data_IF_555638671068
#
_entry.id   IF_555638671068
#
_cell.length_a   1.000
_cell.length_b   1.000
_cell.length_c   1.000
_cell.angle_alpha   90.00
_cell.angle_beta   90.00
_cell.angle_gamma   90.00
#
_symmetry.space_group_name_H-M   'P 1'
#
loop_
_entity.id
_entity.type
_entity.pdbx_description
1 polymer ?
#
# COMPACT_ATOMS: atom_id res chain seq x y z
N UNK A 1 28.17 -1.21 -1.87
CA UNK A 1 26.58 -0.11 -1.68
C UNK A 1 26.95 0.87 -0.75
N UNK A 2 26.84 2.01 -1.11
CA UNK A 2 27.26 3.17 -0.68
C UNK A 2 26.10 3.85 0.39
N UNK A 3 26.21 4.62 1.35
CA UNK A 3 26.01 4.63 2.31
C UNK A 3 24.21 5.38 1.94
N UNK A 4 24.28 6.32 0.92
CA UNK A 4 23.05 6.93 0.17
C UNK A 4 22.08 6.08 -0.03
N UNK A 5 22.54 4.46 -0.71
CA UNK A 5 21.81 3.59 -1.14
C UNK A 5 21.08 3.03 0.13
N UNK A 6 22.04 2.39 1.30
CA UNK A 6 21.49 1.95 2.25
C UNK A 6 20.41 2.72 2.81
N UNK A 7 20.62 4.04 3.23
CA UNK A 7 19.59 5.18 3.69
C UNK A 7 18.53 4.75 2.43
N UNK A 8 18.29 4.88 1.38
CA UNK A 8 17.55 4.99 0.27
C UNK A 8 16.14 3.48 0.54
N UNK A 9 16.92 2.41 0.84
CA UNK A 9 16.80 1.27 0.99
C UNK A 9 15.80 1.14 2.54
N UNK A 10 16.36 1.44 3.36
CA UNK A 10 15.61 1.62 4.80
C UNK A 10 14.65 2.56 5.12
N UNK A 11 14.91 3.22 4.44
CA UNK A 11 13.72 4.52 4.26
C UNK A 11 12.20 4.11 3.37
N UNK A 12 12.38 3.05 2.39
CA UNK A 12 11.56 2.83 1.89
C UNK A 12 10.97 1.17 1.79
N UNK A 13 11.94 0.73 2.92
CA UNK A 13 11.54 -0.51 4.07
C UNK A 13 10.29 0.14 4.91
N UNK A 14 10.73 1.48 5.39
CA UNK A 14 10.13 1.82 6.55
C UNK A 14 8.81 2.35 6.03
N UNK A 15 8.97 2.87 5.12
CA UNK A 15 7.97 3.42 3.81
C UNK A 15 6.38 2.74 3.80
N UNK A 16 7.03 1.31 3.19
CA UNK A 16 6.02 0.30 2.91
C UNK A 16 5.29 -0.28 4.26
N UNK A 17 6.11 -0.10 5.43
CA UNK A 17 5.69 -0.59 7.03
C UNK A 17 4.67 0.47 7.52
N UNK A 18 4.68 1.57 7.47
CA UNK A 18 4.30 2.77 7.45
C UNK A 18 2.87 2.78 7.33
N UNK A 19 2.67 2.71 5.41
CA UNK A 19 1.60 2.94 4.35
C UNK A 19 0.50 1.50 5.06
N UNK A 20 0.71 0.50 5.59
CA UNK A 20 0.18 -0.69 6.07
C UNK A 20 -0.49 -0.77 7.36
N UNK A 21 0.28 0.14 8.75
CA UNK A 21 0.26 -0.24 9.47
C UNK A 21 -0.68 1.53 10.18
N UNK A 22 -0.92 2.07 9.29
CA UNK A 22 -1.90 3.58 9.30
C UNK A 22 -2.93 3.04 8.50
N UNK A 23 -3.09 2.42 7.37
CA UNK A 23 -4.05 1.90 6.14
C UNK A 23 -4.87 0.86 7.37
N UNK A 24 -4.04 0.18 7.90
CA UNK A 24 -5.08 -0.95 8.92
C UNK A 24 -5.59 -0.14 9.77
N UNK A 25 -5.42 0.78 10.52
CA UNK A 25 -6.16 1.71 11.61
C UNK A 25 -6.57 2.86 11.14
N UNK A 26 -7.21 2.95 10.19
CA UNK A 26 -7.82 4.33 9.81
C UNK A 26 -7.07 5.58 9.57
N UNK A 27 -6.11 5.75 9.86
CA UNK A 27 -5.06 6.98 9.69
C UNK A 27 -4.54 7.51 8.50
N UNK A 28 -5.76 7.54 7.54
CA UNK A 28 -5.70 7.86 5.91
C UNK A 28 -4.54 9.19 6.25
N UNK A 29 -4.58 10.27 7.05
CA UNK A 29 -3.65 11.30 7.04
C UNK A 29 -2.25 10.73 6.94
N UNK A 30 -1.81 9.88 7.97
CA UNK A 30 -0.42 9.83 7.73
C UNK A 30 -0.29 8.49 6.54
N UNK A 31 -1.27 7.66 5.85
CA UNK A 31 -1.09 6.83 5.17
C UNK A 31 -0.99 7.90 3.43
N UNK A 32 -1.38 9.24 3.81
CA UNK A 32 -1.61 10.20 2.32
C UNK A 32 0.38 10.35 2.52
N UNK A 33 0.58 11.09 3.83
CA UNK A 33 1.84 11.36 4.07
C UNK A 33 3.04 10.10 3.45
N UNK A 34 2.40 9.00 3.26
CA UNK A 34 3.49 8.49 1.69
C UNK A 34 3.97 8.10 0.88
N UNK A 35 3.04 9.63 0.14
CA UNK A 35 2.93 9.37 -1.14
C UNK A 35 2.98 11.04 -1.60
N UNK A 36 4.02 11.08 -3.01
CA UNK A 36 4.35 12.27 -3.34
C UNK A 36 2.82 12.85 -3.81
N UNK A 37 2.77 14.28 -4.08
CA UNK A 37 1.54 14.84 -3.86
C UNK A 37 0.82 14.39 -5.67
N UNK A 38 1.97 14.25 -6.85
CA UNK A 38 1.24 13.80 -7.77
C UNK A 38 1.42 11.90 -7.83
N UNK A 39 1.03 11.46 -7.22
CA UNK A 39 1.40 10.05 -6.86
C UNK A 39 0.73 9.04 -7.90
N UNK A 40 0.51 7.99 -8.11
CA UNK A 40 -0.78 7.21 -9.24
C UNK A 40 -1.13 6.15 -8.43
N UNK A 41 -1.87 5.84 -7.56
CA UNK A 41 -2.63 4.34 -7.07
C UNK A 41 -3.43 3.93 -8.50
N UNK A 42 -3.69 2.32 -8.26
CA UNK A 42 -4.25 1.86 -8.88
C UNK A 42 -4.60 0.37 -7.76
N UNK A 43 -6.04 0.27 -7.28
CA UNK A 43 -5.87 -1.10 -6.59
C UNK A 43 -7.02 -1.81 -7.19
N UNK A 44 -6.33 -2.97 -7.55
CA UNK A 44 -7.15 -4.31 -8.50
C UNK A 44 -7.21 -3.75 -9.44
N UNK A 45 -8.87 -3.98 -10.18
CA UNK A 45 -9.28 -3.43 -11.61
C UNK A 45 -9.80 -1.95 -11.13
N UNK A 46 -9.70 -1.36 -10.51
CA UNK A 46 -10.30 0.03 -10.75
C UNK A 46 -9.17 0.95 -11.38
N UNK A 47 -10.27 2.11 -12.12
CA UNK A 47 -9.54 3.56 -12.42
C UNK A 47 -8.31 3.41 -11.54
N UNK A 48 -7.12 3.99 -12.37
CA UNK A 48 -6.40 5.03 -11.93
C UNK A 48 -6.57 5.91 -10.70
N UNK A 49 -6.42 6.18 -9.79
CA UNK A 49 -5.89 7.30 -8.53
C UNK A 49 -4.98 7.97 -8.93
N UNK A 50 -5.68 9.75 -9.22
CA UNK A 50 -3.83 10.15 -9.51
C UNK A 50 -4.11 11.95 -8.64
N UNK A 51 -3.01 11.90 -7.87
CA UNK A 51 -2.81 12.86 -6.33
C UNK A 51 -3.55 12.35 -5.40
N UNK A 52 -3.12 13.07 -4.35
CA UNK A 52 -3.47 12.53 -2.88
C UNK A 52 -4.62 12.62 -2.68
N UNK A 53 -5.76 13.26 -3.02
CA UNK A 53 -7.29 13.36 -3.02
C UNK A 53 -7.68 12.56 -3.29
N UNK A 54 -8.13 11.78 -5.08
CA UNK A 54 -8.37 10.74 -5.58
C UNK A 54 -7.38 9.71 -4.39
N UNK A 55 -6.15 9.69 -4.45
CA UNK A 55 -5.82 8.25 -3.28
C UNK A 55 -6.46 8.13 -2.15
N UNK A 56 -7.15 9.05 -1.87
CA UNK A 56 -7.44 8.61 -0.44
C UNK A 56 -9.00 8.28 -0.57
N UNK A 57 -9.39 8.10 -1.36
CA UNK A 57 -10.71 7.64 -2.29
C UNK A 57 -10.76 6.11 -1.63
N UNK A 58 -9.33 5.37 -2.41
CA UNK A 58 -9.49 4.17 -2.16
C UNK A 58 -9.53 3.85 -0.68
N UNK A 59 -9.14 4.66 0.17
CA UNK A 59 -9.15 4.31 1.77
C UNK A 59 -10.10 4.60 2.40
N UNK A 60 -11.35 5.43 1.74
CA UNK A 60 -12.62 5.51 2.09
C UNK A 60 -13.39 5.26 1.77
N UNK A 61 -13.34 4.25 0.75
CA UNK A 61 -14.28 3.57 0.20
C UNK A 61 -14.11 2.28 0.81
N UNK A 62 -12.97 2.09 0.93
CA UNK A 62 -12.70 0.72 1.28
C UNK A 62 -13.38 0.50 3.17
N UNK A 63 -13.28 1.31 3.98
CA UNK A 63 -13.16 1.58 4.88
C UNK A 63 -15.56 1.64 5.04
N UNK A 64 -16.10 2.49 4.18
CA UNK A 64 -17.40 2.43 4.00
C UNK A 64 -17.92 1.32 3.80
N UNK A 65 -17.68 1.27 2.55
CA UNK A 65 -18.02 -0.45 1.56
C UNK A 65 -17.47 -1.80 1.79
N UNK A 66 -16.12 -2.03 2.69
CA UNK A 66 -16.52 -2.95 2.95
C UNK A 66 -17.70 -3.89 3.77
N UNK A 67 -17.93 -5.33 3.35
CA UNK A 67 -19.04 -5.85 3.70
C UNK A 67 -18.96 -6.58 5.49
N UNK A 68 -18.45 -5.79 6.25
CA UNK A 68 -18.34 -6.44 7.62
C UNK A 68 -19.28 -6.91 8.30
N UNK A 69 -20.53 -6.52 8.08
CA UNK A 69 -21.80 -7.33 8.83
C UNK A 69 -21.88 -7.77 10.12
N UNK A 70 -21.65 -8.32 10.51
CA UNK A 70 -21.42 -8.58 12.50
C UNK A 70 -20.16 -9.14 12.89
N UNK A 71 -19.12 -8.89 11.92
CA UNK A 71 -17.99 -9.37 12.40
C UNK A 71 -16.96 -7.97 12.96
N UNK A 72 -16.12 -8.27 14.02
CA UNK A 72 -15.48 -7.13 14.00
C UNK A 72 -14.47 -6.37 13.47
N UNK A 73 -14.48 -5.31 12.98
CA UNK A 73 -13.50 -4.74 11.89
C UNK A 73 -12.33 -5.00 12.43
N UNK A 74 -11.65 -6.13 11.89
CA UNK A 74 -10.37 -6.21 12.11
C UNK A 74 -9.38 -6.79 10.78
N UNK A 75 -8.26 -5.90 10.43
CA UNK A 75 -7.82 -5.45 9.22
C UNK A 75 -5.82 -5.67 9.95
N UNK A 76 -4.91 -6.80 9.00
CA UNK A 76 -3.75 -6.67 8.72
C UNK A 76 -3.31 -7.22 7.51
N UNK A 77 -2.40 -6.01 7.09
CA UNK A 77 -1.86 -6.45 6.08
C UNK A 77 -0.92 -7.07 6.32
N UNK A 78 -0.15 -8.13 5.89
CA UNK A 78 1.53 -8.75 5.98
C UNK A 78 1.76 -8.38 4.78
N UNK A 79 3.30 -8.37 4.94
CA UNK A 79 3.81 -7.73 3.21
C UNK A 79 5.07 -8.95 3.76
N UNK A 80 5.51 -9.15 2.58
CA UNK A 80 6.78 -10.26 2.21
C UNK A 80 7.74 -10.22 0.93
N UNK A 81 8.88 -10.64 1.26
CA UNK A 81 9.37 -11.14 -0.22
C UNK A 81 9.25 -9.23 -0.63
N UNK A 82 9.98 -8.53 0.41
CA UNK A 82 10.72 -7.36 -0.32
C UNK A 82 11.33 -7.43 -1.39
N UNK A 83 11.97 -7.12 -2.45
CA UNK A 83 12.94 -6.81 -3.11
C UNK A 83 12.64 -4.81 -3.71
N UNK A 84 13.61 -4.83 -3.39
CA UNK A 84 13.99 -3.11 -3.84
C UNK A 84 14.98 -3.14 -4.41
N UNK A 85 14.99 -2.03 -5.57
CA UNK A 85 15.85 -1.47 -6.88
C UNK A 85 15.98 -0.30 -6.78
N UNK A 86 16.94 0.41 -6.13
CA UNK A 86 17.39 2.14 -6.02
C UNK A 86 18.00 1.96 -7.59
N UNK A 87 17.38 2.54 -8.25
CA UNK A 87 18.07 2.90 -9.47
C UNK A 87 18.88 3.82 -9.32
N UNK A 88 18.61 5.31 -8.89
CA UNK A 88 19.87 6.18 -8.37
C UNK A 88 19.22 6.96 -7.00
N UNK A 89 19.61 8.34 -7.18
CA UNK A 89 19.35 8.73 -6.30
C UNK A 89 18.05 9.97 -6.22
N UNK A 90 17.15 9.75 -7.10
CA UNK A 90 15.87 10.11 -7.76
C UNK A 90 14.49 9.17 -7.83
N UNK A 91 14.99 8.29 -7.98
CA UNK A 91 14.26 6.80 -8.50
C UNK A 91 14.55 5.46 -7.77
N UNK A 92 13.53 4.75 -7.73
CA UNK A 92 13.56 3.18 -7.34
C UNK A 92 12.36 2.84 -7.30
N UNK A 93 12.72 1.59 -7.54
CA UNK A 93 11.05 0.49 -7.55
C UNK A 93 11.31 -0.85 -6.10
N UNK A 94 10.22 -0.91 -6.18
CA UNK A 94 9.84 -2.54 -5.75
C UNK A 94 8.87 -3.36 -5.47
N UNK A 95 8.88 -4.70 -5.18
CA UNK A 95 7.65 -5.47 -5.10
C UNK A 95 7.52 -6.71 -3.74
N UNK A 96 6.16 -6.71 -3.58
CA UNK A 96 6.37 -7.35 -2.28
C UNK A 96 4.91 -8.32 -2.49
N UNK A 97 4.91 -9.28 -1.80
CA UNK A 97 3.40 -9.63 -1.63
C UNK A 97 2.80 -9.56 -0.51
N UNK A 98 1.61 -9.55 -0.63
CA UNK A 98 0.91 -8.75 0.62
C UNK A 98 -0.12 -10.08 1.06
N UNK A 99 -0.74 -10.73 1.89
CA UNK A 99 -1.68 -11.35 2.43
C UNK A 99 -2.60 -10.52 3.46
N UNK A 100 -3.20 -10.29 3.51
CA UNK A 100 -4.31 -9.98 4.58
C UNK A 100 -5.31 -10.27 5.47
N UNK A 101 -4.72 -10.42 6.68
CA UNK A 101 -6.41 -10.83 7.89
C UNK A 101 -7.53 -10.44 7.74
N UNK A 102 -8.80 -10.70 7.83
CA UNK A 102 -9.46 -9.87 8.76
C UNK A 102 -10.40 -11.04 9.66
N UNK A 103 -11.42 -10.83 10.48
CA UNK A 103 -12.10 -11.74 10.61
C UNK A 103 -12.20 -12.90 10.93
N UNK A 104 -12.35 -13.45 9.67
CA UNK A 104 -12.04 -14.58 8.46
C UNK A 104 -10.81 -15.37 8.49
N UNK A 105 -9.80 -15.36 9.29
CA UNK A 105 -8.53 -15.35 8.55
C UNK A 105 -8.39 -14.60 7.77
N UNK A 106 -7.43 -15.86 6.73
CA UNK A 106 -6.69 -15.36 5.25
C UNK A 106 -7.87 -14.95 4.66
N UNK A 107 -8.15 -13.34 4.19
CA UNK A 107 -9.00 -13.16 3.65
C UNK A 107 -8.49 -12.83 1.82
N UNK A 108 -8.22 -12.46 1.54
CA UNK A 108 -7.15 -12.01 0.18
C UNK A 108 -5.55 -11.49 0.52
N UNK A 109 -5.18 -11.76 -0.54
CA UNK A 109 -3.46 -11.51 -1.10
C UNK A 109 -3.75 -10.91 -2.68
N UNK A 110 -2.37 -10.82 -2.52
CA UNK A 110 -1.62 -9.70 -3.73
C UNK A 110 -0.53 -9.47 -3.82
N UNK A 111 -0.56 -8.88 -5.02
CA UNK A 111 0.87 -8.01 -4.63
C UNK A 111 1.20 -6.49 -4.86
N UNK A 112 2.38 -5.83 -4.30
CA UNK A 112 2.48 -4.23 -4.19
C UNK A 112 3.62 -4.02 -5.31
N UNK A 113 3.53 -3.72 -6.40
CA UNK A 113 4.17 -3.02 -7.10
C UNK A 113 4.29 -1.66 -7.70
N UNK A 114 5.76 -1.14 -6.85
CA UNK A 114 5.92 0.46 -6.52
C UNK A 114 7.05 1.14 -7.46
N UNK A 115 7.00 2.54 -7.29
CA UNK A 115 8.24 3.09 -7.86
C UNK A 115 8.25 4.33 -6.49
N UNK A 116 9.10 4.76 -6.29
CA UNK A 116 9.71 5.55 -5.22
C UNK A 116 10.39 6.89 -6.37
N UNK A 117 10.07 8.05 -5.38
CA UNK A 117 11.10 9.44 -5.43
C UNK A 117 10.99 10.43 -4.21
N UNK A 118 12.43 10.83 -4.19
CA UNK A 118 12.59 11.93 -3.30
C UNK A 118 11.46 12.85 -3.11
N UNK A 119 11.09 13.41 -1.86
CA UNK A 119 9.78 14.66 -1.97
C UNK A 119 10.69 15.54 -0.83
N UNK A 120 11.11 16.65 -1.07
CA UNK A 120 11.92 17.54 -0.12
C UNK A 120 12.95 16.47 0.51
N UNK A 121 13.78 15.34 0.23
CA UNK A 121 14.71 15.04 0.93
C UNK A 121 14.00 13.19 1.13
N UNK A 122 13.09 13.53 1.41
CA UNK A 122 12.08 12.13 1.90
C UNK A 122 11.61 11.17 0.67
N UNK A 123 12.12 9.75 0.66
CA UNK A 123 11.80 9.29 -0.14
C UNK A 123 10.12 8.72 0.18
N UNK A 124 8.94 8.54 -1.45
CA UNK A 124 7.54 8.88 -0.92
C UNK A 124 7.38 7.30 -2.28
N UNK A 125 6.30 6.99 -2.13
CA UNK A 125 5.36 6.74 -3.12
C UNK A 125 5.65 7.66 -4.53
N UNK A 126 6.01 7.35 -5.68
CA UNK A 126 5.61 7.95 -6.90
C UNK A 126 3.88 6.90 -7.58
N UNK A 127 4.89 6.07 -7.27
CA UNK A 127 3.19 4.90 -8.16
C UNK A 127 2.56 3.71 -7.14
N UNK A 128 2.13 3.25 -6.90
CA UNK A 128 1.29 1.91 -5.93
C UNK A 128 0.71 1.55 -7.35
N UNK A 129 0.53 0.20 -7.76
CA UNK A 129 0.10 -1.00 -8.41
C UNK A 129 -0.71 -1.57 -7.04
N UNK A 130 -1.88 -2.13 -6.69
CA UNK A 130 -2.04 -3.22 -5.91
C UNK A 130 -2.92 -4.24 -7.29
N UNK A 131 -2.27 -5.64 -7.05
CA UNK A 131 -2.99 -6.62 -7.54
C UNK A 131 -4.13 -7.16 -6.79
N UNK A 132 -4.93 -7.96 -6.49
CA UNK A 132 -5.88 -9.36 -5.95
C UNK A 132 -5.33 -9.93 -6.70
N UNK A 133 -4.74 -11.29 -6.24
CA UNK A 133 -4.39 -12.22 -7.26
C UNK A 133 -4.78 -13.43 -6.39
N UNK A 134 -5.75 -13.79 -5.22
CA UNK A 134 -6.53 -14.41 -5.02
C UNK A 134 -7.41 -13.53 -3.77
N UNK A 135 -8.66 -14.37 -3.26
CA UNK A 135 -9.46 -13.95 -2.25
C UNK A 135 -10.28 -15.26 -2.11
N UNK A 136 -10.60 -15.38 -0.50
CA UNK A 136 -11.47 -16.40 0.22
C UNK A 136 -13.07 -15.91 -0.78
N UNK A 137 -14.16 -16.93 -1.02
CA UNK A 137 -14.67 -16.53 -1.54
C UNK A 137 -15.74 -16.05 0.02
N UNK A 138 -15.61 -16.05 1.16
CA UNK A 138 -16.25 -15.05 2.26
C UNK A 138 -15.40 -14.01 2.15
N UNK A 139 -14.47 -13.10 1.42
CA UNK A 139 -13.52 -11.80 1.78
C UNK A 139 -15.07 -10.64 2.77
N UNK A 140 -14.31 -10.33 3.50
CA UNK A 140 -14.88 -9.41 4.38
C UNK A 140 -14.34 -8.07 3.69
N UNK A 141 -13.40 -8.00 2.99
CA UNK A 141 -12.76 -6.74 2.47
C UNK A 141 -12.88 -6.24 0.97
N UNK A 142 -13.16 -7.80 0.18
CA UNK A 142 -12.61 -7.95 -1.64
C UNK A 142 -14.12 -7.94 -1.80
N UNK A 143 -15.00 -7.28 -2.44
CA UNK A 143 -15.92 -7.70 -3.44
C UNK A 143 -16.21 -8.76 -4.17
N UNK A 144 -16.88 -9.43 -4.39
CA UNK A 144 -17.09 -10.84 -5.53
C UNK A 144 -17.07 -9.97 -6.38
#
# INVERSE_FOLDING_TARGET
>A
MELWELEARESIRDLVARYNANGDTGRFDHVMECFAPDAVMQAGDTEECRGLEEIRTIFTRARDQAPWGDHPVYLRHMTATLQIDVIDRSHAKSRCYYAVLTAIGLDHWGRYIDEFRPVDGEWKFSNRRVTVDGRNPASLFVPS
#
